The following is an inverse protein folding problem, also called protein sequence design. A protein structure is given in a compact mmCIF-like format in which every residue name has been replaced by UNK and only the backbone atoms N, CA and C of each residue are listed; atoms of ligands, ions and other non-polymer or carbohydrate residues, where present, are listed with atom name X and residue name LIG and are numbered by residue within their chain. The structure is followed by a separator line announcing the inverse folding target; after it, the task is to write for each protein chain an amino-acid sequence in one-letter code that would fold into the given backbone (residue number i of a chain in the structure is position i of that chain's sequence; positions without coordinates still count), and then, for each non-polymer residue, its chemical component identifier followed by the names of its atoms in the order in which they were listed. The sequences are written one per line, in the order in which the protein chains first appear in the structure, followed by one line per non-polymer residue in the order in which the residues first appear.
data_IF_188378682708
#
_entry.id   IF_188378682708
#
_cell.length_a   1.000
_cell.length_b   1.000
_cell.length_c   1.000
_cell.angle_alpha   90.00
_cell.angle_beta   90.00
_cell.angle_gamma   90.00
#
_symmetry.space_group_name_H-M   'P 1'
#
loop_
_entity.id
_entity.type
_entity.pdbx_description
1 polymer ?
#
# COMPACT_ATOMS: atom_id res chain seq x y z
N UNK A 1 -2.84 18.88 -33.05
CA UNK A 1 -1.87 17.71 -32.71
C UNK A 1 -2.05 17.52 -31.47
N UNK A 2 -2.08 16.22 -31.16
CA UNK A 2 -3.16 15.79 -30.74
C UNK A 2 -2.71 15.16 -28.40
N UNK A 3 -3.65 15.73 -28.24
CA UNK A 3 -3.79 14.92 -26.08
C UNK A 3 -2.64 13.76 -26.26
N UNK A 4 -2.49 12.86 -26.64
CA UNK A 4 -1.98 12.02 -27.13
C UNK A 4 -0.34 11.70 -27.12
N UNK A 5 0.50 13.16 -27.31
CA UNK A 5 1.96 12.82 -27.35
C UNK A 5 2.11 13.48 -26.15
N UNK A 6 1.09 14.21 -25.23
CA UNK A 6 1.78 14.72 -23.83
C UNK A 6 1.40 13.57 -23.08
N UNK A 7 0.40 12.84 -23.00
CA UNK A 7 0.58 11.72 -22.23
C UNK A 7 1.59 10.61 -22.63
N UNK A 8 1.65 10.38 -23.68
CA UNK A 8 2.82 9.42 -23.89
C UNK A 8 4.22 10.09 -23.73
N UNK A 9 4.47 11.28 -23.53
CA UNK A 9 5.47 12.13 -22.96
C UNK A 9 5.40 12.21 -20.93
N UNK A 10 4.31 12.08 -20.78
CA UNK A 10 3.98 12.23 -19.46
C UNK A 10 4.42 10.55 -18.88
N UNK A 11 3.79 9.97 -19.68
CA UNK A 11 4.32 8.29 -19.13
C UNK A 11 5.54 7.96 -19.26
N UNK A 12 6.28 8.49 -20.45
CA UNK A 12 8.13 7.73 -21.00
C UNK A 12 8.28 9.03 -19.57
N UNK A 13 8.42 9.77 -18.96
CA UNK A 13 8.86 10.89 -17.71
C UNK A 13 8.84 10.05 -16.68
N UNK A 14 7.34 9.84 -16.49
CA UNK A 14 6.98 9.22 -15.12
C UNK A 14 7.51 7.74 -15.20
N UNK A 15 8.18 7.00 -16.30
CA UNK A 15 8.45 5.88 -16.67
C UNK A 15 10.37 5.64 -15.81
N UNK A 16 10.51 6.80 -16.50
CA UNK A 16 12.09 7.58 -16.59
C UNK A 16 12.37 8.16 -15.02
N UNK A 17 11.33 8.38 -14.60
CA UNK A 17 11.82 9.23 -13.13
C UNK A 17 11.75 7.46 -12.15
N UNK A 18 11.09 6.49 -12.34
CA UNK A 18 10.82 5.25 -11.52
C UNK A 18 12.23 4.53 -11.61
N UNK A 19 12.61 4.63 -13.05
CA UNK A 19 13.97 3.85 -12.84
C UNK A 19 15.04 4.90 -12.76
N UNK A 20 15.31 5.86 -12.95
CA UNK A 20 16.62 6.73 -12.38
C UNK A 20 17.15 6.99 -10.89
N UNK A 21 15.80 6.47 -10.37
CA UNK A 21 16.10 6.59 -8.54
C UNK A 21 17.31 6.03 -8.35
N UNK A 22 18.13 6.62 -7.51
CA UNK A 22 19.90 6.00 -7.29
C UNK A 22 20.12 5.18 -6.07
N UNK A 23 18.67 4.24 -5.68
CA UNK A 23 18.07 3.35 -4.38
C UNK A 23 18.10 2.39 -5.57
N UNK A 24 17.43 2.15 -6.77
CA UNK A 24 17.32 1.12 -7.78
C UNK A 24 18.44 0.79 -8.60
N UNK A 25 19.24 1.63 -8.85
CA UNK A 25 20.37 1.25 -9.56
C UNK A 25 21.39 0.62 -8.25
N UNK A 26 21.64 1.18 -6.98
CA UNK A 26 22.49 0.34 -6.45
C UNK A 26 22.30 -0.93 -6.12
N UNK A 27 20.69 -1.32 -6.00
CA UNK A 27 20.23 -2.61 -5.73
C UNK A 27 20.66 -3.70 -7.34
N UNK A 28 20.39 -3.39 -8.54
CA UNK A 28 21.01 -3.70 -9.26
C UNK A 28 22.34 -4.05 -9.49
N UNK A 29 23.32 -3.02 -9.18
CA UNK A 29 24.33 -3.09 -9.18
C UNK A 29 25.10 -3.95 -8.18
N UNK A 30 24.29 -3.94 -6.94
CA UNK A 30 25.16 -5.45 -5.64
C UNK A 30 24.92 -6.73 -6.07
N UNK A 31 23.51 -6.83 -7.01
CA UNK A 31 23.16 -8.20 -7.05
C UNK A 31 24.37 -8.98 -8.52
N UNK A 32 24.68 -7.98 -9.23
CA UNK A 32 25.42 -8.74 -10.08
C UNK A 32 26.79 -8.90 -9.97
N UNK A 33 27.30 -8.12 -8.19
CA UNK A 33 28.67 -8.71 -7.82
C UNK A 33 28.50 -10.06 -6.87
N UNK A 34 27.58 -10.31 -6.58
CA UNK A 34 27.07 -11.78 -5.60
C UNK A 34 27.20 -12.73 -6.45
N UNK A 35 26.46 -12.78 -7.69
CA UNK A 35 26.18 -14.00 -8.52
C UNK A 35 27.82 -14.30 -9.29
N UNK A 36 28.78 -13.23 -9.21
CA UNK A 36 29.79 -13.93 -9.66
C UNK A 36 30.96 -14.13 -8.89
N UNK A 37 30.72 -14.44 -7.54
CA UNK A 37 31.35 -15.08 -6.23
C UNK A 37 31.23 -16.03 -5.93
N UNK A 38 29.94 -16.81 -6.47
CA UNK A 38 28.95 -18.12 -5.89
C UNK A 38 29.64 -19.28 -6.78
N UNK A 39 30.56 -19.19 -7.59
CA UNK A 39 31.02 -20.12 -8.78
C UNK A 39 32.50 -20.62 -8.23
N UNK A 40 33.11 -20.74 -7.62
CA UNK A 40 34.55 -21.19 -7.07
C UNK A 40 34.68 -21.41 -5.71
N UNK A 41 34.32 -22.26 -4.78
CA UNK A 41 34.88 -23.24 -3.93
C UNK A 41 34.32 -24.17 -3.48
N UNK A 42 34.74 -25.60 -4.11
CA UNK A 42 34.22 -26.89 -3.71
C UNK A 42 36.36 -27.77 -3.55
N UNK A 43 36.82 -27.52 -2.39
CA UNK A 43 37.36 -28.81 -2.35
C UNK A 43 38.19 -28.80 -0.76
N UNK A 44 37.86 -29.67 -0.16
CA UNK A 44 38.83 -30.08 1.00
C UNK A 44 39.17 -29.42 2.03
N UNK A 45 40.15 -29.83 3.15
CA UNK A 45 39.94 -31.20 4.32
C UNK A 45 40.27 -30.63 5.17
N UNK A 46 39.51 -31.15 6.59
CA UNK A 46 39.85 -31.61 8.01
C UNK A 46 41.43 -30.89 8.34
N UNK A 47 41.55 -30.53 9.20
CA UNK A 47 42.08 -31.24 10.87
C UNK A 47 41.82 -30.40 12.20
N UNK A 48 41.46 -31.14 13.20
CA UNK A 48 41.22 -30.65 14.38
C UNK A 48 42.95 -29.94 15.19
N UNK A 49 42.91 -29.26 16.19
CA UNK A 49 43.37 -29.42 17.27
C UNK A 49 42.55 -28.24 18.64
N UNK A 50 43.35 -29.07 19.86
CA UNK A 50 42.62 -28.73 21.10
C UNK A 50 43.40 -27.70 21.94
N UNK A 51 43.71 -27.05 23.36
CA UNK A 51 44.41 -27.26 24.40
C UNK A 51 43.73 -25.74 24.76
N UNK A 52 42.96 -25.58 25.82
CA UNK A 52 43.03 -25.54 27.34
C UNK A 52 44.39 -24.76 28.08
N UNK A 53 44.27 -23.90 28.84
CA UNK A 53 43.36 -23.00 30.38
C UNK A 53 44.19 -22.19 31.08
N UNK A 54 43.85 -21.79 31.96
CA UNK A 54 43.87 -21.25 33.04
C UNK A 54 43.75 -19.85 33.48
N UNK A 55 42.86 -19.42 34.79
CA UNK A 55 43.18 -19.09 36.22
C UNK A 55 43.65 -17.38 35.92
N UNK A 56 42.69 -16.77 36.52
CA UNK A 56 42.49 -16.60 37.93
C UNK A 56 43.30 -15.63 38.92
N UNK A 57 42.96 -14.96 40.10
CA UNK A 57 43.40 -13.09 40.02
C UNK A 57 43.33 -12.96 41.22
N UNK A 58 44.00 -11.62 41.29
CA UNK A 58 43.11 -11.36 42.88
C UNK A 58 44.05 -9.04 43.08
N UNK A 59 43.40 -8.64 44.14
CA UNK A 59 43.54 -7.44 44.46
C UNK A 59 44.28 -6.03 44.23
N UNK A 60 43.59 -5.03 45.14
CA UNK A 60 43.48 -4.81 46.31
C UNK A 60 42.94 -3.17 46.75
N UNK A 61 41.79 -3.20 47.35
CA UNK A 61 42.22 -1.64 48.09
C UNK A 61 42.61 -0.26 47.47
N UNK A 62 41.80 1.14 48.41
CA UNK A 62 41.40 1.46 49.22
C UNK A 62 41.39 2.81 49.52
N UNK A 63 40.02 3.45 50.34
CA UNK A 63 39.74 4.42 51.03
C UNK A 63 40.68 6.25 50.81
N UNK A 64 40.23 6.90 51.09
CA UNK A 64 39.58 7.84 51.56
C UNK A 64 39.67 9.23 51.55
N UNK A 65 38.00 9.75 51.31
CA UNK A 65 37.88 11.29 52.42
C UNK A 65 38.60 12.22 53.54
N UNK A 66 38.30 13.39 53.74
CA UNK A 66 37.74 14.41 53.59
C UNK A 66 38.51 15.96 53.57
N UNK A 67 37.64 16.99 53.22
CA UNK A 67 37.44 18.10 53.73
C UNK A 67 37.85 19.17 53.57
N UNK A 68 37.42 20.65 53.73
CA UNK A 68 37.23 22.14 54.29
C UNK A 68 37.69 23.18 53.45
N UNK A 69 36.89 24.15 53.16
CA UNK A 69 36.76 25.71 53.37
C UNK A 69 37.50 26.42 52.65
N UNK A 70 37.80 27.77 52.06
CA UNK A 70 36.79 28.84 52.49
C UNK A 70 36.11 29.68 50.92
N UNK A 71 35.94 30.28 50.61
CA UNK A 71 35.26 32.27 49.87
C UNK A 71 36.06 33.27 50.77
N UNK A 72 35.94 34.45 50.32
CA UNK A 72 35.51 35.17 49.01
C UNK A 72 35.81 35.63 48.38
N UNK A 73 35.50 36.48 46.69
CA UNK A 73 35.52 38.09 46.97
C UNK A 73 34.35 38.50 45.03
N UNK A 74 33.60 39.10 45.55
CA UNK A 74 32.27 39.53 44.38
C UNK A 74 32.97 40.88 43.54
N UNK A 75 32.56 40.29 42.26
CA UNK A 75 32.16 41.72 41.42
C UNK A 75 31.17 41.15 40.43
N UNK A 76 30.27 42.29 40.66
CA UNK A 76 29.57 43.19 40.08
C UNK A 76 28.76 41.90 38.51
N UNK A 77 27.51 41.78 39.19
CA UNK A 77 26.37 41.33 37.46
C UNK A 77 25.68 42.74 37.35
N UNK A 78 26.11 42.96 35.84
CA UNK A 78 25.00 44.32 35.38
C UNK A 78 25.06 43.82 34.11
N UNK A 79 23.72 43.37 33.80
CA UNK A 79 22.98 42.87 32.39
C UNK A 79 22.98 41.17 31.60
N UNK A 80 22.00 40.57 32.56
CA UNK A 80 21.60 39.54 31.68
C UNK A 80 19.50 39.99 31.87
N UNK A 81 19.27 40.34 31.09
CA UNK A 81 17.87 40.19 30.84
C UNK A 81 17.06 40.45 29.64
N UNK A 82 17.51 39.67 28.53
CA UNK A 82 17.45 39.50 27.41
C UNK A 82 17.43 38.25 26.23
N UNK A 83 17.88 37.15 26.74
CA UNK A 83 18.02 36.05 26.47
C UNK A 83 16.88 34.99 26.49
N UNK A 84 15.92 35.17 27.70
CA UNK A 84 14.82 34.00 27.79
C UNK A 84 13.47 34.02 27.43
N UNK A 85 13.52 34.75 25.98
CA UNK A 85 12.56 34.51 25.30
C UNK A 85 12.27 33.81 24.21
N UNK A 86 13.37 33.89 23.75
CA UNK A 86 13.69 32.64 22.48
C UNK A 86 13.73 31.08 22.88
N UNK A 87 13.97 31.21 24.08
CA UNK A 87 14.23 29.45 24.53
C UNK A 87 12.31 29.52 24.70
N UNK A 88 11.54 29.95 25.64
CA UNK A 88 10.43 29.72 25.57
C UNK A 88 9.49 29.51 24.61
N UNK A 89 9.49 30.15 23.19
CA UNK A 89 8.86 30.17 22.01
C UNK A 89 9.43 29.17 21.20
N UNK A 90 10.79 28.59 21.23
CA UNK A 90 10.98 27.11 20.85
C UNK A 90 10.42 25.84 21.44
N UNK A 91 10.47 26.12 23.51
CA UNK A 91 9.64 24.98 23.79
C UNK A 91 8.21 24.70 23.34
N UNK A 92 7.79 25.56 22.58
CA UNK A 92 6.34 25.60 22.54
C UNK A 92 6.19 24.89 20.77
N UNK A 93 6.95 25.66 19.71
CA UNK A 93 7.53 25.72 18.30
C UNK A 93 7.79 24.02 18.12
N UNK A 94 8.78 24.14 18.46
CA UNK A 94 9.66 22.37 18.52
C UNK A 94 8.41 21.35 18.48
N UNK A 95 7.55 21.02 19.50
CA UNK A 95 6.91 20.28 19.65
C UNK A 95 5.66 20.34 18.32
N UNK A 96 5.50 21.04 18.58
CA UNK A 96 4.04 21.78 17.29
C UNK A 96 4.66 20.87 16.01
N UNK A 97 6.14 21.31 15.60
CA UNK A 97 6.55 21.31 14.32
C UNK A 97 6.89 19.71 13.75
N UNK A 98 7.15 18.86 15.47
CA UNK A 98 7.39 17.48 15.13
C UNK A 98 6.00 17.18 14.91
N UNK A 99 4.93 17.24 15.92
CA UNK A 99 3.36 16.68 15.95
C UNK A 99 3.04 17.02 14.28
N UNK A 100 3.61 17.94 13.47
CA UNK A 100 3.24 18.41 12.43
C UNK A 100 3.77 17.35 11.23
N UNK A 101 4.83 17.58 11.71
CA UNK A 101 5.77 16.20 10.56
C UNK A 101 5.19 14.83 10.84
N UNK A 102 5.11 14.28 11.95
CA UNK A 102 4.59 13.16 12.47
C UNK A 102 3.48 13.02 11.19
N UNK A 103 1.80 14.18 11.35
CA UNK A 103 1.36 14.04 10.88
C UNK A 103 1.39 13.45 9.15
N UNK A 104 2.27 14.60 8.41
CA UNK A 104 2.26 14.50 7.07
C UNK A 104 3.36 13.27 7.00
N UNK A 105 4.38 12.73 7.90
CA UNK A 105 4.67 11.15 7.52
C UNK A 105 3.70 10.35 7.67
N UNK A 106 3.03 10.29 8.71
CA UNK A 106 2.17 9.03 8.61
C UNK A 106 0.75 9.01 7.87
N UNK A 107 0.31 10.72 7.13
CA UNK A 107 -0.53 10.62 6.66
C UNK A 107 -0.11 9.82 5.20
N UNK A 108 1.44 9.70 5.04
CA UNK A 108 1.31 9.29 3.70
C UNK A 108 0.75 7.77 3.15
N UNK A 109 0.56 6.66 3.84
CA UNK A 109 -0.13 5.76 3.26
C UNK A 109 -1.72 5.74 2.69
N UNK A 110 -2.25 6.53 3.35
CA UNK A 110 -3.43 7.25 3.32
C UNK A 110 -3.81 7.91 2.08
N UNK A 111 -2.75 8.87 1.89
CA UNK A 111 -2.79 9.45 0.52
C UNK A 111 -2.14 8.79 -0.72
N UNK A 112 -1.24 8.44 -0.76
CA UNK A 112 -1.08 7.17 -1.65
C UNK A 112 -1.77 6.20 -2.13
N UNK A 113 -2.30 5.65 -0.94
CA UNK A 113 -3.75 4.46 -2.36
C UNK A 113 -4.91 4.99 -2.00
N UNK A 114 -4.92 6.44 -2.08
CA UNK A 114 -6.48 7.00 -2.29
C UNK A 114 -6.00 7.49 -4.04
N UNK A 115 -4.84 7.76 -3.70
CA UNK A 115 -3.93 8.30 -5.20
C UNK A 115 -3.95 7.15 -6.47
N UNK A 116 -3.08 5.87 -5.58
CA UNK A 116 -3.21 4.62 -6.26
C UNK A 116 -4.34 3.98 -6.62
N UNK A 117 -5.05 4.15 -6.07
CA UNK A 117 -7.00 3.69 -6.66
C UNK A 117 -7.42 4.82 -7.37
N UNK A 118 -7.65 6.15 -6.96
CA UNK A 118 -7.97 6.67 -8.31
C UNK A 118 -6.64 6.75 -10.31
N UNK A 119 -5.61 6.26 -9.78
CA UNK A 119 -4.49 6.32 -10.92
C UNK A 119 -5.42 4.41 -11.74
N UNK A 120 -5.52 3.80 -10.70
CA UNK A 120 -5.97 2.62 -11.24
C UNK A 120 -7.44 2.49 -12.03
N UNK A 121 -8.28 3.73 -11.24
CA UNK A 121 -9.29 3.89 -11.40
C UNK A 121 -9.86 4.63 -13.07
N UNK A 122 -9.17 5.70 -13.01
CA UNK A 122 -8.66 6.53 -14.49
C UNK A 122 -7.97 5.62 -15.93
N UNK A 123 -7.19 4.73 -15.31
CA UNK A 123 -6.70 3.77 -16.24
C UNK A 123 -7.49 3.19 -16.83
N UNK A 124 -8.52 2.74 -15.94
CA UNK A 124 -9.56 1.38 -16.31
C UNK A 124 -10.70 2.46 -17.04
N UNK A 125 -11.00 3.72 -17.33
CA UNK A 125 -11.79 4.38 -17.86
C UNK A 125 -11.22 4.89 -19.23
N UNK A 126 -10.27 5.11 -19.53
CA UNK A 126 -9.43 5.86 -20.22
C UNK A 126 -9.60 4.11 -21.50
N UNK A 127 -9.25 3.11 -20.70
CA UNK A 127 -9.66 1.45 -21.70
C UNK A 127 -10.66 1.76 -22.03
N UNK A 128 -11.67 1.80 -21.05
CA UNK A 128 -12.92 1.69 -21.06
C UNK A 128 -13.85 2.28 -22.36
N UNK A 129 -13.28 3.83 -22.19
CA UNK A 129 -13.64 5.03 -23.53
C UNK A 129 -12.43 4.21 -25.07
N UNK A 130 -11.50 3.59 -24.69
CA UNK A 130 -10.61 3.16 -26.24
C UNK A 130 -11.50 2.16 -26.34
N UNK A 131 -12.23 1.02 -26.00
CA UNK A 131 -12.91 -0.24 -26.64
C UNK A 131 -14.27 0.95 -26.90
N UNK A 132 -14.57 1.36 -26.36
CA UNK A 132 -16.12 2.24 -27.06
C UNK A 132 -16.07 3.29 -28.33
N UNK A 133 -14.80 3.56 -28.33
CA UNK A 133 -14.25 4.12 -29.81
C UNK A 133 -13.94 3.22 -30.87
N UNK A 134 -13.29 1.51 -30.67
CA UNK A 134 -13.33 1.31 -31.32
C UNK A 134 -14.84 1.10 -32.35
N UNK A 135 -14.64 0.15 -33.73
CA UNK A 135 -15.60 -0.33 -34.33
C UNK A 135 -16.45 -1.77 -33.50
N UNK A 136 -17.48 -1.94 -33.59
CA UNK A 136 -18.22 -3.19 -33.15
C UNK A 136 -17.61 -4.21 -33.81
N UNK A 137 -17.12 -4.42 -35.01
CA UNK A 137 -17.10 -6.05 -35.83
C UNK A 137 -15.31 -5.77 -35.20
N UNK A 138 -14.93 -5.08 -34.83
CA UNK A 138 -13.20 -5.45 -34.59
C UNK A 138 -13.07 -6.03 -32.85
N UNK A 139 -14.60 -5.16 -32.11
CA UNK A 139 -14.83 -5.73 -30.85
C UNK A 139 -14.59 -6.89 -30.78
N UNK A 140 -16.04 -7.44 -31.64
CA UNK A 140 -16.15 -9.03 -31.72
C UNK A 140 -15.62 -9.75 -31.94
N UNK A 141 -14.86 -9.29 -33.20
CA UNK A 141 -13.22 -10.04 -33.59
C UNK A 141 -12.54 -10.74 -32.59
N UNK A 142 -11.87 -9.87 -31.59
CA UNK A 142 -11.40 -10.03 -30.62
C UNK A 142 -11.93 -10.82 -29.46
N UNK A 143 -13.38 -10.68 -29.26
CA UNK A 143 -14.12 -11.72 -28.30
C UNK A 143 -13.87 -13.01 -29.02
N UNK A 144 -14.41 -13.01 -30.82
CA UNK A 144 -14.83 -14.60 -31.08
C UNK A 144 -12.78 -15.34 -30.73
N UNK A 145 -12.02 -14.16 -31.45
CA UNK A 145 -10.95 -14.91 -30.90
C UNK A 145 -10.65 -15.62 -29.51
N UNK A 146 -10.89 -14.95 -28.67
CA UNK A 146 -11.06 -15.34 -26.85
C UNK A 146 -11.72 -16.34 -26.99
N UNK A 147 -12.51 -16.34 -27.19
CA UNK A 147 -13.98 -17.47 -27.08
C UNK A 147 -13.24 -18.73 -28.04
N UNK A 148 -12.45 -18.77 -29.35
CA UNK A 148 -11.76 -19.86 -29.89
C UNK A 148 -10.65 -20.49 -28.94
N UNK A 149 -9.63 -19.57 -28.43
CA UNK A 149 -8.52 -20.10 -27.31
C UNK A 149 -9.42 -20.56 -26.38
N UNK A 150 -10.37 -20.15 -25.37
CA UNK A 150 -10.86 -20.95 -24.73
C UNK A 150 -11.29 -22.43 -25.28
N UNK A 151 -12.10 -22.75 -25.94
CA UNK A 151 -12.32 -24.25 -26.44
C UNK A 151 -11.19 -25.10 -26.65
N UNK A 152 -10.08 -24.34 -27.20
CA UNK A 152 -8.52 -24.95 -27.65
C UNK A 152 -7.97 -25.48 -26.69
N UNK A 153 -8.18 -24.94 -25.15
CA UNK A 153 -7.60 -25.40 -24.25
C UNK A 153 -8.24 -26.46 -23.80
N UNK A 154 -7.24 -27.69 -23.52
CA UNK A 154 -7.55 -28.83 -22.49
C UNK A 154 -7.08 -28.79 -20.88
N UNK A 155 -6.07 -28.28 -20.54
CA UNK A 155 -5.56 -28.68 -19.63
C UNK A 155 -5.69 -27.18 -18.37
N UNK A 156 -6.22 -27.35 -17.27
CA UNK A 156 -6.14 -26.60 -15.70
C UNK A 156 -4.82 -26.63 -15.54
N UNK A 157 -4.85 -25.21 -14.80
CA UNK A 157 -3.74 -25.00 -13.82
C UNK A 157 -3.16 -26.36 -12.83
N UNK A 158 -1.92 -26.00 -13.08
CA UNK A 158 -0.95 -27.13 -11.62
C UNK A 158 -0.87 -26.54 -10.80
N UNK A 159 -0.50 -24.82 -10.57
CA UNK A 159 -0.17 -24.20 -9.54
C UNK A 159 0.20 -22.80 -9.29
N UNK A 160 -0.11 -22.72 -7.88
CA UNK A 160 -0.50 -21.32 -6.89
C UNK A 160 0.13 -19.70 -7.94
N UNK A 161 -0.79 -18.92 -8.36
CA UNK A 161 0.10 -17.71 -8.77
C UNK A 161 1.00 -16.97 -8.07
N UNK A 162 1.04 -17.33 -6.31
CA UNK A 162 1.71 -16.58 -5.96
C UNK A 162 2.56 -17.30 -5.20
N UNK A 163 3.71 -18.89 -5.77
CA UNK A 163 4.01 -19.70 -5.06
C UNK A 163 5.45 -19.39 -5.53
N UNK A 164 6.38 -19.22 -5.72
CA UNK A 164 7.93 -19.29 -6.37
C UNK A 164 8.35 -19.57 -7.84
N UNK A 165 7.49 -20.65 -8.09
CA UNK A 165 7.61 -21.06 -9.30
C UNK A 165 6.28 -20.98 -10.58
N UNK A 166 5.67 -20.31 -9.81
CA UNK A 166 3.72 -19.71 -10.27
C UNK A 166 3.81 -19.38 -11.69
N UNK A 167 4.83 -18.91 -12.70
CA UNK A 167 4.57 -18.77 -13.76
C UNK A 167 6.10 -19.31 -14.50
N UNK A 168 6.86 -19.46 -13.56
CA UNK A 168 8.71 -19.12 -14.62
C UNK A 168 8.78 -20.03 -15.52
N UNK A 169 8.47 -21.27 -15.41
CA UNK A 169 8.51 -22.04 -16.54
C UNK A 169 7.82 -22.01 -17.74
N UNK A 170 6.76 -21.34 -17.50
CA UNK A 170 5.49 -21.60 -19.41
C UNK A 170 5.66 -20.86 -19.58
N UNK A 171 6.37 -19.28 -18.94
CA UNK A 171 6.23 -18.20 -20.33
C UNK A 171 7.39 -17.89 -21.52
N UNK A 172 8.17 -19.06 -21.74
CA UNK A 172 8.57 -19.39 -23.14
C UNK A 172 7.55 -20.19 -23.85
N UNK A 173 6.61 -20.65 -23.67
CA UNK A 173 5.84 -21.57 -24.56
C UNK A 173 5.30 -21.18 -25.63
N UNK A 174 4.69 -21.87 -26.52
CA UNK A 174 4.57 -21.34 -27.60
C UNK A 174 2.40 -21.12 -27.24
N UNK A 175 2.47 -22.08 -25.97
CA UNK A 175 0.97 -21.57 -25.70
C UNK A 175 0.85 -20.37 -24.71
N UNK A 176 1.64 -19.75 -23.72
CA UNK A 176 2.13 -19.01 -23.18
C UNK A 176 1.58 -17.38 -24.18
N UNK A 177 2.47 -17.73 -25.16
CA UNK A 177 2.83 -16.71 -26.47
C UNK A 177 1.42 -16.83 -27.04
N UNK A 178 0.76 -17.48 -26.85
CA UNK A 178 -0.58 -17.67 -27.89
C UNK A 178 -1.90 -17.01 -26.77
N UNK A 179 -1.56 -16.88 -25.41
CA UNK A 179 -2.31 -16.87 -24.43
C UNK A 179 -2.17 -15.29 -24.50
N UNK A 180 -0.91 -14.72 -24.46
CA UNK A 180 -0.50 -12.98 -24.39
C UNK A 180 -1.19 -12.25 -25.81
N UNK A 181 -1.70 -12.80 -26.68
CA UNK A 181 -1.73 -12.49 -28.07
C UNK A 181 -3.12 -12.45 -27.91
N UNK A 182 -4.05 -12.85 -27.23
CA UNK A 182 -5.58 -13.10 -27.28
C UNK A 182 -6.06 -11.85 -26.20
N UNK A 183 -6.72 -10.85 -27.05
CA UNK A 183 -6.87 -9.94 -26.28
C UNK A 183 -6.27 -8.99 -25.82
N UNK A 184 -5.00 -8.85 -26.63
CA UNK A 184 -4.00 -8.13 -26.82
C UNK A 184 -4.37 -6.52 -27.18
N UNK A 185 -4.16 -5.81 -26.93
CA UNK A 185 -4.31 -4.49 -27.13
C UNK A 185 -3.27 -3.22 -26.34
N UNK A 186 -3.39 -1.95 -27.29
CA UNK A 186 -2.35 -1.54 -27.23
C UNK A 186 -1.73 -0.90 -25.23
N UNK A 187 -2.80 -0.76 -24.45
CA UNK A 187 -2.59 -0.84 -22.86
C UNK A 187 -1.68 -1.96 -22.20
N UNK A 188 -2.03 -3.51 -23.16
CA UNK A 188 -1.90 -4.33 -22.25
C UNK A 188 -3.22 -5.01 -21.48
N UNK A 189 -4.33 -4.46 -21.31
CA UNK A 189 -5.45 -4.57 -20.41
C UNK A 189 -6.24 -5.40 -20.72
N UNK A 190 -6.63 -6.44 -20.80
CA UNK A 190 -7.53 -7.42 -21.22
C UNK A 190 -8.99 -7.09 -20.78
N UNK A 191 -9.32 -6.22 -20.06
CA UNK A 191 -10.30 -6.24 -19.22
C UNK A 191 -10.59 -5.19 -17.97
N UNK A 192 -11.77 -5.11 -17.26
CA UNK A 192 -11.99 -4.67 -16.11
C UNK A 192 -12.94 -5.09 -15.16
N UNK A 193 -12.27 -5.56 -14.24
CA UNK A 193 -12.93 -6.05 -12.79
C UNK A 193 -13.92 -5.01 -12.39
N UNK A 194 -15.05 -4.96 -12.13
CA UNK A 194 -15.96 -3.85 -11.18
C UNK A 194 -17.34 -4.88 -10.38
N UNK A 195 -16.08 -4.32 -9.20
CA UNK A 195 -16.92 -4.83 -7.86
C UNK A 195 -17.80 -3.25 -6.88
N UNK A 196 -19.13 -2.91 -7.05
CA UNK A 196 -19.94 -2.12 -6.89
C UNK A 196 -19.66 -1.53 -5.41
N UNK A 197 -20.26 -2.75 -4.80
CA UNK A 197 -20.22 -2.84 -3.40
C UNK A 197 -18.94 -2.41 -2.18
N UNK A 198 -18.03 -2.70 -2.65
CA UNK A 198 -16.61 -2.35 -2.22
C UNK A 198 -15.76 -1.80 -3.20
N UNK A 199 -16.35 -0.42 -4.12
CA UNK A 199 -15.36 0.42 -4.95
C UNK A 199 -14.84 0.25 -5.83
N UNK A 200 -14.32 -1.19 -6.25
CA UNK A 200 -13.65 -1.24 -6.83
C UNK A 200 -13.46 -1.47 -8.16
N UNK A 201 -12.65 -0.91 -8.71
CA UNK A 201 -12.72 -0.69 -10.37
C UNK A 201 -10.86 -0.68 -10.76
N UNK A 202 -10.32 -2.39 -11.16
CA UNK A 202 -9.18 -2.18 -11.69
C UNK A 202 -8.65 -2.91 -13.31
N UNK A 203 -8.04 -2.57 -13.60
CA UNK A 203 -7.81 -3.09 -15.07
C UNK A 203 -6.96 -4.80 -15.00
N UNK A 204 -7.58 -5.45 -15.36
CA UNK A 204 -7.15 -6.80 -15.59
C UNK A 204 -6.25 -6.82 -16.53
N UNK A 205 -4.99 -7.59 -16.88
CA UNK A 205 -4.00 -7.73 -17.42
C UNK A 205 -3.96 -9.40 -17.95
N UNK A 206 -2.56 -10.17 -18.81
CA UNK A 206 -2.61 -11.23 -18.58
C UNK A 206 -1.47 -11.32 -17.65
N UNK A 207 -1.70 -12.68 -16.76
CA UNK A 207 -0.80 -13.45 -15.94
C UNK A 207 -1.03 -12.84 -14.94
N UNK A 208 0.02 -13.27 -13.58
CA UNK A 208 -0.45 -13.00 -12.25
C UNK A 208 1.22 -12.85 -11.66
N UNK A 209 2.58 -12.37 -12.66
CA UNK A 209 3.92 -11.79 -11.90
C UNK A 209 3.24 -10.51 -10.81
N UNK A 210 4.37 -10.46 -10.47
CA UNK A 210 4.27 -9.46 -9.56
C UNK A 210 4.16 -8.03 -9.94
N UNK A 211 4.72 -7.65 -10.98
CA UNK A 211 4.63 -6.49 -11.63
C UNK A 211 3.68 -6.79 -12.41
N UNK A 212 2.50 -7.25 -12.41
CA UNK A 212 0.97 -7.32 -13.17
C UNK A 212 0.31 -6.86 -12.02
N UNK A 213 0.40 -7.54 -10.76
CA UNK A 213 -0.57 -7.37 -9.66
C UNK A 213 0.51 -6.38 -8.73
N UNK A 214 1.05 -5.57 -8.84
CA UNK A 214 1.54 -4.29 -8.69
C UNK A 214 1.16 -3.41 -9.24
N UNK A 215 0.31 -3.48 -10.24
CA UNK A 215 -0.40 -2.48 -11.43
C UNK A 215 -2.08 -2.56 -11.18
N UNK A 216 -2.50 -3.88 -10.87
CA UNK A 216 -3.82 -3.83 -11.38
C UNK A 216 -4.11 -5.56 -11.20
N UNK A 217 -5.51 -5.86 -11.38
CA UNK A 217 -5.60 -7.05 -11.19
C UNK A 217 -5.16 -8.37 -12.59
N UNK A 218 -4.94 -9.48 -12.10
CA UNK A 218 -4.30 -10.39 -13.02
C UNK A 218 -5.24 -11.47 -13.36
N UNK A 219 -5.37 -11.89 -14.72
CA UNK A 219 -5.96 -12.98 -15.08
C UNK A 219 -4.78 -14.05 -14.80
N UNK A 220 -5.34 -15.05 -14.50
CA UNK A 220 -4.42 -16.45 -13.81
C UNK A 220 -4.17 -17.13 -15.42
N UNK A 221 -3.81 -17.43 -15.80
CA UNK A 221 -2.97 -18.60 -16.81
C UNK A 221 -3.42 -19.60 -16.22
N UNK A 222 -3.56 -20.70 -17.42
CA UNK A 222 -4.46 -21.61 -16.98
C UNK A 222 -5.74 -21.73 -16.89
N UNK A 223 -6.61 -20.36 -16.78
CA UNK A 223 -8.29 -20.42 -16.78
C UNK A 223 -8.76 -19.83 -18.12
N UNK A 224 -10.09 -19.79 -18.09
CA UNK A 224 -10.76 -19.70 -19.61
C UNK A 224 -10.51 -17.98 -19.15
N UNK A 225 -10.05 -17.15 -20.46
CA UNK A 225 -10.40 -16.00 -20.83
C UNK A 225 -11.69 -15.17 -20.22
N UNK A 226 -11.92 -14.05 -19.83
CA UNK A 226 -12.54 -13.51 -19.48
C UNK A 226 -14.15 -12.84 -20.26
N UNK A 227 -14.04 -14.11 -21.23
CA UNK A 227 -15.66 -13.70 -21.95
C UNK A 227 -16.41 -14.77 -21.93
N UNK A 228 -16.75 -15.17 -20.92
CA UNK A 228 -18.13 -15.87 -20.11
C UNK A 228 -18.34 -17.10 -21.56
N UNK A 229 -19.17 -18.12 -21.35
CA UNK A 229 -19.80 -18.98 -22.13
C UNK A 229 -19.96 -20.11 -20.90
N UNK A 230 -20.83 -21.16 -21.57
CA UNK A 230 -21.16 -22.29 -20.65
C UNK A 230 -19.90 -23.05 -21.33
N UNK A 231 -19.17 -24.20 -19.88
CA UNK A 231 -18.21 -24.76 -19.31
C UNK A 231 -16.60 -23.97 -19.27
N UNK A 232 -17.07 -22.56 -18.97
CA UNK A 232 -15.83 -21.66 -18.79
C UNK A 232 -15.89 -20.98 -17.35
N UNK A 233 -14.44 -21.44 -16.89
CA UNK A 233 -14.24 -20.78 -15.50
C UNK A 233 -13.50 -19.43 -15.10
N UNK A 234 -13.12 -18.19 -15.23
CA UNK A 234 -12.27 -17.41 -15.37
C UNK A 234 -11.77 -17.17 -14.09
N UNK A 235 -10.80 -17.11 -13.74
CA UNK A 235 -10.06 -16.45 -12.33
C UNK A 235 -9.28 -15.14 -12.63
N UNK A 236 -9.43 -14.16 -11.66
CA UNK A 236 -9.09 -12.78 -11.74
C UNK A 236 -8.41 -12.65 -10.16
N UNK A 237 -7.37 -12.72 -10.03
CA UNK A 237 -6.29 -12.42 -8.79
C UNK A 237 -5.91 -11.07 -8.76
N UNK A 238 -5.55 -10.32 -7.16
CA UNK A 238 -5.09 -9.28 -7.09
C UNK A 238 -4.50 -9.09 -5.51
N UNK A 239 -4.10 -8.48 -5.53
CA UNK A 239 -3.51 -8.47 -4.03
C UNK A 239 -4.61 -7.99 -2.88
N UNK A 240 -4.08 -7.83 -1.65
CA UNK A 240 -4.91 -7.76 -0.49
C UNK A 240 -3.77 -7.27 0.24
N UNK A 241 -3.59 -6.22 1.49
CA UNK A 241 -2.58 -5.80 1.97
C UNK A 241 -1.24 -5.02 1.83
N UNK A 242 -2.04 -4.38 0.49
CA UNK A 242 -0.62 -3.40 -0.30
C UNK A 242 -0.67 -2.28 0.72
N UNK A 243 0.37 -1.84 0.63
CA UNK A 243 0.40 -0.23 1.79
C UNK A 243 0.32 0.36 0.88
N UNK A 244 -0.02 0.78 -0.74
CA UNK A 244 -0.25 2.08 -0.94
C UNK A 244 -1.50 1.76 -1.75
N UNK A 245 -2.25 0.62 -1.92
CA UNK A 245 -3.37 0.29 -2.97
C UNK A 245 -4.18 -0.75 -2.42
N UNK A 246 -5.76 -0.11 -2.76
CA UNK A 246 -6.52 -0.84 -2.22
C UNK A 246 -6.65 -2.45 -2.79
N UNK A 247 -7.20 -2.50 -4.41
CA UNK A 247 -6.50 -3.64 -4.75
C UNK A 247 -8.14 -4.52 -3.91
N UNK A 248 -7.66 -5.88 -3.72
CA UNK A 248 -9.02 -6.55 -3.10
C UNK A 248 -8.72 -6.96 -1.79
N UNK A 249 -8.14 -5.63 -0.98
CA UNK A 249 -8.52 -5.65 0.22
C UNK A 249 -10.21 -5.78 1.18
N UNK A 250 -10.96 -5.51 0.50
CA UNK A 250 -12.40 -5.31 0.76
C UNK A 250 -13.05 -6.74 0.18
N UNK A 251 -12.62 -7.27 -0.52
CA UNK A 251 -13.32 -8.97 -0.64
C UNK A 251 -13.82 -9.61 -0.31
N UNK A 252 -13.16 -9.72 1.28
CA UNK A 252 -13.85 -10.17 2.48
C UNK A 252 -14.78 -10.01 2.46
N UNK A 253 -15.33 -8.71 2.18
CA UNK A 253 -16.87 -7.93 2.62
C UNK A 253 -18.30 -8.51 1.47
N UNK A 254 -17.53 -9.43 0.61
CA UNK A 254 -18.39 -9.80 -0.43
C UNK A 254 -19.60 -11.05 0.13
N UNK A 255 -20.70 -11.03 -0.13
CA UNK A 255 -21.38 -12.17 -0.05
C UNK A 255 -21.87 -13.19 -0.83
N UNK A 256 -22.63 -14.22 -0.08
CA UNK A 256 -23.56 -14.69 -1.45
C UNK A 256 -24.78 -13.93 -1.62
N UNK A 257 -24.72 -13.99 -2.93
CA UNK A 257 -25.99 -12.97 -3.63
C UNK A 257 -25.53 -11.70 -4.17
N UNK A 258 -24.31 -11.43 -3.81
CA UNK A 258 -23.35 -10.07 -4.64
C UNK A 258 -23.23 -10.09 -5.86
N UNK A 259 -22.82 -8.87 -6.39
CA UNK A 259 -22.73 -8.88 -8.04
C UNK A 259 -21.14 -8.42 -8.26
N UNK A 260 -20.32 -8.71 -8.93
CA UNK A 260 -19.19 -8.12 -9.76
C UNK A 260 -19.28 -8.36 -10.85
N UNK A 261 -18.35 -7.72 -11.65
CA UNK A 261 -19.02 -7.57 -13.55
C UNK A 261 -17.23 -7.58 -14.19
N UNK A 262 -17.67 -8.50 -15.24
CA UNK A 262 -16.02 -8.18 -15.50
C UNK A 262 -16.85 -7.19 -17.32
N UNK A 263 -15.61 -6.49 -17.48
CA UNK A 263 -15.90 -5.79 -18.71
C UNK A 263 -15.02 -6.11 -20.09
N UNK A 264 -14.97 -6.47 -21.03
CA UNK A 264 -14.27 -7.27 -21.93
C UNK A 264 -14.60 -6.75 -23.47
N UNK A 265 -13.69 -5.52 -23.49
CA UNK A 265 -14.33 -5.21 -25.01
C UNK A 265 -15.36 -4.85 -25.49
N UNK A 266 -16.22 -4.06 -24.07
CA UNK A 266 -17.21 -3.34 -24.57
C UNK A 266 -18.59 -4.36 -24.22
N UNK A 267 -18.27 -5.43 -23.92
CA UNK A 267 -19.02 -6.11 -23.18
C UNK A 267 -19.25 -6.17 -21.76
N UNK A 268 -20.08 -6.03 -20.86
CA UNK A 268 -20.37 -6.05 -19.58
C UNK A 268 -20.56 -7.20 -19.10
N UNK A 269 -20.37 -7.77 -18.86
CA UNK A 269 -20.69 -9.53 -18.18
C UNK A 269 -21.29 -9.22 -16.52
N UNK A 270 -22.11 -9.77 -15.76
CA UNK A 270 -22.45 -10.18 -14.58
C UNK A 270 -22.65 -10.98 -14.08
N UNK A 271 -21.76 -11.55 -12.84
CA UNK A 271 -21.60 -12.21 -12.24
C UNK A 271 -22.61 -12.54 -10.78
N UNK A 272 -22.71 -13.40 -10.32
CA UNK A 272 -23.62 -13.48 -8.79
C UNK A 272 -23.40 -14.42 -8.00
N UNK A 273 -22.25 -13.65 -6.92
CA UNK A 273 -21.71 -14.67 -5.94
C UNK A 273 -22.43 -15.94 -5.10
N UNK A 274 -22.06 -17.16 -5.44
CA UNK A 274 -22.98 -17.76 -4.73
C UNK A 274 -22.07 -19.35 -4.02
N UNK A 275 -20.72 -18.76 -4.33
CA UNK A 275 -19.29 -19.68 -3.01
C UNK A 275 -18.54 -18.61 -3.01
N UNK A 276 -18.19 -18.72 -1.56
CA UNK A 276 -17.16 -18.13 -1.27
C UNK A 276 -16.12 -19.28 0.10
N UNK A 277 -15.18 -19.86 -0.46
CA UNK A 277 -14.17 -20.40 -0.31
C UNK A 277 -12.87 -19.84 0.68
N UNK A 278 -12.13 -20.53 1.88
CA UNK A 278 -10.82 -19.91 1.44
C UNK A 278 -9.82 -21.55 1.96
N UNK A 279 -9.44 -21.74 1.25
CA UNK A 279 -8.35 -23.01 0.49
C UNK A 279 -6.82 -22.54 0.89
N UNK A 280 -6.54 -23.36 0.94
CA UNK A 280 -4.10 -23.19 1.08
C UNK A 280 -4.01 -22.79 -0.64
N UNK A 281 -2.91 -22.23 -0.91
CA UNK A 281 -2.30 -21.98 -1.84
C UNK A 281 -2.23 -23.03 -2.72
N UNK A 282 -1.92 -24.57 -2.64
CA UNK A 282 -1.97 -25.37 -3.84
C UNK A 282 -3.32 -25.88 -3.99
N UNK A 283 -4.06 -25.54 -3.20
CA UNK A 283 -5.87 -26.44 -3.79
C UNK A 283 -6.27 -25.40 -4.93
N UNK A 284 -6.26 -25.63 -5.57
CA UNK A 284 -6.68 -25.13 -7.49
C UNK A 284 -7.85 -26.16 -7.56
N UNK A 285 -8.49 -26.76 -7.11
CA UNK A 285 -9.94 -27.83 -7.36
C UNK A 285 -11.13 -27.04 -7.41
N UNK A 286 -10.95 -26.17 -6.71
CA UNK A 286 -12.24 -24.96 -6.63
C UNK A 286 -11.99 -24.17 -8.15
N UNK A 287 -10.94 -24.12 -8.52
CA UNK A 287 -10.80 -23.23 -9.58
C UNK A 287 -10.67 -23.87 -10.94
N UNK A 288 -11.85 -25.39 -11.24
CA UNK A 288 -11.55 -26.30 -12.29
C UNK A 288 -12.91 -25.16 -12.60
N UNK A 289 -13.31 -26.08 -14.28
CA UNK A 289 -14.19 -25.60 -14.96
C UNK A 289 -15.34 -26.72 -14.28
N UNK A 290 -16.76 -25.71 -14.05
CA UNK A 290 -18.12 -26.75 -13.49
C UNK A 290 -18.93 -27.20 -14.89
N UNK A 291 -19.07 -28.24 -15.30
CA UNK A 291 -20.32 -28.53 -16.62
C UNK A 291 -21.33 -28.09 -16.51
N UNK A 292 -21.88 -27.58 -18.13
CA UNK A 292 -22.81 -26.70 -17.88
C UNK A 292 -22.88 -25.28 -17.34
N UNK A 293 -21.54 -25.01 -16.45
CA UNK A 293 -21.62 -23.40 -15.77
C UNK A 293 -20.90 -22.24 -16.63
N UNK A 294 -21.12 -21.19 -16.06
CA UNK A 294 -20.20 -20.00 -16.46
C UNK A 294 -19.81 -19.10 -15.54
N UNK A 295 -18.33 -19.38 -15.01
CA UNK A 295 -17.86 -19.09 -13.73
C UNK A 295 -16.65 -18.15 -13.85
N UNK A 296 -17.12 -17.24 -12.90
CA UNK A 296 -15.81 -15.88 -12.49
C UNK A 296 -15.50 -16.19 -11.03
N UNK A 297 -14.07 -16.48 -10.87
CA UNK A 297 -14.02 -15.86 -9.42
C UNK A 297 -12.56 -15.37 -9.40
N UNK A 298 -13.21 -14.52 -8.22
CA UNK A 298 -12.04 -13.36 -7.51
C UNK A 298 -10.81 -13.98 -6.55
N UNK A 299 -10.24 -14.23 -6.57
CA UNK A 299 -8.73 -14.85 -6.11
C UNK A 299 -7.53 -13.46 -5.56
N UNK A 300 -7.84 -13.67 -4.12
CA UNK A 300 -6.83 -12.90 -3.45
C UNK A 300 -6.02 -13.76 -2.03
N UNK A 301 -4.81 -13.09 -1.36
CA UNK A 301 -4.70 -13.70 -0.27
C UNK A 301 -5.16 -13.49 1.03
N UNK A 302 -5.17 -14.62 2.35
CA UNK A 302 -6.20 -14.11 3.14
C UNK A 302 -5.12 -14.95 4.61
N UNK A 303 -5.32 -14.92 6.01
CA UNK A 303 -5.57 -13.47 6.32
C UNK A 303 -5.08 -12.23 6.19
N UNK A 304 -5.65 -11.45 6.27
CA UNK A 304 -4.94 -10.25 5.98
C UNK A 304 -3.77 -9.69 7.04
N UNK A 305 -2.70 -9.68 5.92
CA UNK A 305 -1.83 -9.34 6.55
C UNK A 305 -0.81 -10.70 6.93
N UNK A 306 -1.09 -11.83 6.86
CA UNK A 306 -0.86 -13.10 6.51
C UNK A 306 -0.46 -13.97 5.58
N UNK A 307 -1.33 -13.56 4.60
CA UNK A 307 -1.66 -14.55 3.53
C UNK A 307 -0.80 -15.79 2.96
N UNK A 308 -1.37 -16.69 4.32
CA UNK A 308 -1.41 -18.36 4.19
C UNK A 308 -2.28 -18.82 3.66
N UNK A 309 -3.23 -18.21 3.19
CA UNK A 309 -4.50 -19.36 2.72
C UNK A 309 -4.81 -17.85 1.55
N UNK A 310 -5.54 -18.57 0.55
CA UNK A 310 -6.77 -18.04 -0.72
C UNK A 310 -8.13 -17.89 -0.39
N UNK A 311 -8.19 -16.51 -0.54
CA UNK A 311 -10.11 -16.10 -0.62
C UNK A 311 -10.41 -16.60 -1.72
N UNK A 312 -11.37 -17.47 -2.24
CA UNK A 312 -11.67 -17.32 -3.64
C UNK A 312 -13.51 -17.11 -3.59
N UNK A 313 -13.96 -16.07 -3.91
CA UNK A 313 -15.24 -15.37 -3.99
C UNK A 313 -15.74 -15.96 -5.59
N UNK A 314 -16.37 -16.84 -6.05
CA UNK A 314 -17.02 -17.33 -7.19
C UNK A 314 -18.65 -17.00 -7.43
N UNK A 315 -18.51 -16.06 -8.58
CA UNK A 315 -19.66 -15.74 -9.11
C UNK A 315 -20.52 -16.64 -10.51
N UNK A 316 -21.74 -17.20 -10.79
CA UNK A 316 -22.03 -17.52 -11.60
C UNK A 316 -22.89 -16.46 -12.92
N UNK A 317 -22.80 -16.92 -13.92
CA UNK A 317 -22.87 -15.89 -14.91
C UNK A 317 -24.35 -15.45 -14.81
N UNK A 318 -24.92 -14.12 -15.16
CA UNK A 318 -26.79 -13.58 -14.88
C UNK A 318 -26.83 -12.47 -16.03
N UNK A 319 -27.07 -13.40 -17.00
CA UNK A 319 -28.07 -12.81 -18.13
C UNK A 319 -29.41 -11.75 -17.87
N UNK A 320 -29.67 -11.04 -18.76
CA UNK A 320 -28.84 -10.82 -20.30
C UNK A 320 -27.48 -9.96 -20.17
N UNK A 321 -26.62 -9.66 -21.11
CA UNK A 321 -25.80 -8.81 -21.29
C UNK A 321 -25.96 -7.98 -22.37
N UNK A 322 -25.22 -6.81 -22.84
CA UNK A 322 -24.52 -5.98 -21.31
C UNK A 322 -25.29 -5.51 -20.61
N UNK A 323 -24.90 -5.29 -19.06
CA UNK A 323 -25.27 -5.05 -18.36
C UNK A 323 -24.59 -3.66 -18.16
N UNK A 324 -25.94 -2.76 -17.34
CA UNK A 324 -24.85 -1.06 -16.98
C UNK A 324 -24.61 -1.69 -15.22
N UNK A 325 -23.27 -1.47 -14.53
CA UNK A 325 -23.46 -2.12 -13.32
C UNK A 325 -23.63 -0.50 -12.39
N UNK A 326 -24.09 -0.88 -11.48
CA UNK A 326 -24.33 0.14 -10.38
C UNK A 326 -23.15 1.37 -10.44
N UNK A 327 -23.16 2.88 -10.72
CA UNK A 327 -22.18 3.44 -9.87
C UNK A 327 -21.36 2.80 -8.69
N UNK A 328 -19.78 3.36 -8.59
CA UNK A 328 -19.15 2.67 -7.74
C UNK A 328 -18.44 3.85 -6.76
N UNK A 329 -18.44 3.62 -5.54
CA UNK A 329 -17.52 4.43 -4.21
C UNK A 329 -16.13 4.38 -4.25
N UNK A 330 -15.79 5.53 -3.25
CA UNK A 330 -14.17 5.57 -2.96
C UNK A 330 -14.12 4.66 -2.13
N UNK A 331 -13.29 3.48 -2.75
CA UNK A 331 -12.42 2.35 -1.60
C UNK A 331 -12.14 3.02 -0.33
N UNK A 332 -12.79 2.36 1.04
CA UNK A 332 -12.69 3.45 2.31
C UNK A 332 -12.53 2.17 3.02
N UNK A 333 -11.46 1.64 3.21
CA UNK A 333 -11.07 0.39 3.64
C UNK A 333 -11.02 1.19 5.52
N UNK A 334 -11.55 -0.03 6.38
CA UNK A 334 -11.54 0.33 7.67
C UNK A 334 -10.54 0.90 8.60
N UNK A 335 -9.41 0.24 7.83
CA UNK A 335 -8.00 0.96 8.84
C UNK A 335 -7.74 2.33 8.58
N UNK A 336 -7.90 3.59 7.11
CA UNK A 336 -8.13 4.29 7.06
C UNK A 336 -8.54 4.74 7.70
N UNK A 337 -10.03 4.44 8.13
CA UNK A 337 -11.16 5.20 8.85
C UNK A 337 -10.41 5.62 10.72
N UNK A 338 -9.77 4.30 11.27
CA UNK A 338 -9.03 4.18 12.22
C UNK A 338 -8.17 4.93 12.34
N UNK A 339 -7.32 5.01 10.94
CA UNK A 339 -5.80 5.88 11.33
C UNK A 339 -6.50 7.46 11.29
N UNK A 340 -6.98 8.20 10.84
CA UNK A 340 -8.03 9.17 10.79
C UNK A 340 -8.24 9.22 11.81
N UNK A 341 -9.33 8.80 12.34
CA UNK A 341 -9.71 8.89 14.09
C UNK A 341 -8.31 9.32 14.88
N UNK A 342 -7.81 8.32 14.77
CA UNK A 342 -6.14 8.14 16.26
C UNK A 342 -5.62 9.61 15.28
N UNK A 343 -5.68 9.76 13.83
CA UNK A 343 -4.81 11.80 13.63
C UNK A 343 -6.01 12.56 14.09
N UNK A 344 -6.83 12.48 14.27
CA UNK A 344 -7.82 13.77 14.80
C UNK A 344 -7.75 13.81 16.61
N UNK A 345 -7.62 12.39 17.40
CA UNK A 345 -7.52 12.39 18.67
C UNK A 345 -5.95 12.97 18.84
N UNK A 346 -4.44 13.10 18.44
CA UNK A 346 -3.70 13.37 18.34
C UNK A 346 -3.64 14.69 18.47
N UNK A 347 -4.37 15.10 17.14
CA UNK A 347 -4.62 16.66 17.46
C UNK A 347 -5.39 17.86 18.39
N UNK A 348 -6.13 16.53 18.81
CA UNK A 348 -6.96 17.13 20.08
C UNK A 348 -6.24 16.76 21.07
N UNK A 349 -5.74 16.16 21.62
CA UNK A 349 -4.68 16.28 23.07
C UNK A 349 -3.62 17.28 22.59
N UNK A 350 -2.85 17.32 21.25
CA UNK A 350 -2.40 18.39 21.28
C UNK A 350 -2.78 19.65 21.54
N UNK A 351 -3.89 19.61 20.78
CA UNK A 351 -4.83 21.79 21.12
C UNK A 351 -5.09 21.97 22.60
N UNK A 352 -5.60 20.76 23.06
CA UNK A 352 -5.45 20.79 25.01
C UNK A 352 -4.27 21.24 25.61
N UNK A 353 -2.98 20.67 25.55
CA UNK A 353 -1.75 20.91 26.21
C UNK A 353 -1.63 22.20 25.32
N UNK A 354 -1.47 22.71 24.24
CA UNK A 354 -1.28 24.17 23.79
C UNK A 354 -2.39 24.93 24.53
N UNK A 355 -3.35 24.84 24.83
CA UNK A 355 -4.28 25.75 25.72
C UNK A 355 -3.72 25.74 26.96
N UNK A 356 -3.28 24.56 27.61
CA UNK A 356 -3.27 24.23 28.88
C UNK A 356 -1.84 25.17 29.34
N UNK A 357 -0.93 24.77 28.16
CA UNK A 357 0.14 25.86 28.33
C UNK A 357 0.00 27.69 28.06
N UNK A 358 -0.69 27.83 27.39
CA UNK A 358 -1.61 29.22 27.06
C UNK A 358 -1.84 29.80 28.76
N UNK A 359 -2.62 28.97 29.15
CA UNK A 359 -3.60 29.22 30.11
C UNK A 359 -2.70 29.48 31.10
N UNK A 360 -2.25 29.05 31.80
CA UNK A 360 -1.11 28.66 32.57
C UNK A 360 0.00 30.24 32.67
N UNK A 361 0.18 30.53 31.54
CA UNK A 361 1.05 31.63 31.08
C UNK A 361 -0.46 33.22 31.32
N UNK A 362 -1.04 33.10 31.43
CA UNK A 362 -2.21 34.10 31.43
C UNK A 362 -2.32 34.13 32.56
N UNK A 363 -2.70 32.84 33.53
CA UNK A 363 -2.15 32.97 34.74
C UNK A 363 -1.19 33.66 35.70
N UNK A 364 0.06 33.30 35.63
CA UNK A 364 0.96 33.53 36.08
C UNK A 364 1.48 35.13 36.02
N UNK A 365 0.63 35.94 34.67
CA UNK A 365 0.90 37.19 34.11
C UNK A 365 0.17 38.00 35.07
N UNK A 366 -1.39 37.56 35.32
CA UNK A 366 -2.42 38.29 36.13
C UNK A 366 -2.14 38.46 38.09
N UNK A 367 -0.91 36.97 38.01
CA UNK A 367 -0.37 36.97 39.58
C UNK A 367 0.59 38.44 39.92
N UNK A 368 1.40 38.43 38.87
CA UNK A 368 2.19 39.03 38.96
C UNK A 368 1.96 40.86 38.68
N UNK A 369 1.25 41.12 37.78
CA UNK A 369 0.20 42.36 37.91
C UNK A 369 -0.66 42.72 39.14
N UNK A 370 -1.14 41.86 40.33
CA UNK A 370 -1.72 41.96 40.68
C UNK A 370 -0.21 42.55 42.29
N UNK A 371 0.71 41.75 41.79
CA UNK A 371 1.81 42.60 42.83
C UNK A 371 2.01 43.61 43.00
N UNK A 372 2.22 44.13 41.55
CA UNK A 372 2.66 45.16 40.91
C UNK A 372 1.54 46.85 41.53
N UNK A 373 0.24 45.98 41.35
CA UNK A 373 -0.55 47.39 41.86
C UNK A 373 -0.85 47.24 43.57
N UNK A 374 -0.76 46.24 44.48
CA UNK A 374 -0.04 45.99 45.63
C UNK A 374 0.74 47.22 46.17
N UNK A 375 2.12 46.91 45.80
CA UNK A 375 3.48 47.97 45.55
C UNK A 375 2.54 48.92 45.70
N UNK A 376 2.26 49.90 44.15
CA UNK A 376 2.04 50.96 43.77
C UNK A 376 1.14 51.51 44.97
N UNK A 377 -0.04 50.59 45.37
CA UNK A 377 -0.82 51.40 46.36
C UNK A 377 -0.26 51.19 47.60
N UNK A 378 0.79 50.90 48.27
CA UNK A 378 1.17 50.74 49.39
C UNK A 378 2.31 52.28 49.26
N UNK A 379 3.20 52.58 48.12
CA UNK A 379 3.80 53.51 47.71
C UNK A 379 2.96 55.03 48.02
N UNK A 380 2.11 55.09 47.66
CA UNK A 380 0.76 56.09 47.00
C UNK A 380 0.58 56.02 48.62
N UNK A 381 0.14 55.39 49.41
CA UNK A 381 -0.15 55.67 51.12
C UNK A 381 1.44 56.27 51.64
N UNK A 382 2.28 56.11 51.27
CA UNK A 382 3.73 56.51 51.70
C UNK A 382 3.71 57.98 51.47
N UNK A 383 3.50 58.16 50.73
CA UNK A 383 3.53 59.84 50.10
C UNK A 383 2.42 61.05 50.44
N UNK A 384 1.33 59.42 50.89
CA UNK A 384 0.65 61.06 51.45
C UNK A 384 0.72 61.22 53.00
N UNK A 385 1.55 60.36 53.57
CA UNK A 385 1.60 60.56 54.90
C UNK A 385 2.55 61.48 55.46
N UNK A 386 3.66 61.89 54.36
CA UNK A 386 4.60 62.86 54.57
C UNK A 386 3.83 63.78 53.96
#
# INVERSE_FOLDING_TARGET
MKLNDAVAKVYAFLNKIALNTPIVSKLFKNRASETSAAETATSETATSETVTSEINPADQNSSEQPSASAQPTTIAQKSQQKTNQKSKLRRIVEPIAFVLAGILCFSYPVVSTLWNNRVSKEISNAYDKYNHDQAGDVRRAHIRAAKLYNKTRKNMLTTDPYGPNGQKDVTNTPEYKRYLKALEEPMGIIGIVKIPKIGVKLPIYHGSSQEVLARGAGHLYGTDLPVGGKNRHTVITAHTGLADATMFDDLVNLKKGDYFYLDVQGETLRYKVFRISVVEPHDISLLQREKGRDLATLLTCTPYGVNSHRLLVTGYRVLPDPVKPPDDHVQWPLWMTLFVIAMAFSLIVLSMMIAAATSKRGRQLDIRGKHLLILSRKMLRKLRRE
#
